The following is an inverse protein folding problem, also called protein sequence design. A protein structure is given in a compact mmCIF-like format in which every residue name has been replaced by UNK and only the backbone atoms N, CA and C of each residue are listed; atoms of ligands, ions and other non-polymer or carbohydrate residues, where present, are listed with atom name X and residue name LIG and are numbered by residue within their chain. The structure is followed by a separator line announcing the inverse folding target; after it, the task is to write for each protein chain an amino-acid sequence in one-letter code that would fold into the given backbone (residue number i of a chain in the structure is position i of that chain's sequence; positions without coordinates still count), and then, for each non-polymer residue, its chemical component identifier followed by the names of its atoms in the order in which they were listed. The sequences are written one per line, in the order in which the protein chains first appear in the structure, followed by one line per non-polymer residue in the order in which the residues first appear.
data_IF_191981267357
#
_entry.id   IF_191981267357
#
_cell.length_a   1.000
_cell.length_b   1.000
_cell.length_c   1.000
_cell.angle_alpha   90.00
_cell.angle_beta   90.00
_cell.angle_gamma   90.00
#
_symmetry.space_group_name_H-M   'P 1'
#
loop_
_entity.id
_entity.type
_entity.pdbx_description
1 polymer ?
#
# COMPACT_ATOMS: atom_id res chain seq x y z
N UNK A 1 7.30 6.37 -20.40
CA UNK A 1 7.49 6.15 -19.87
C UNK A 1 7.58 6.11 -19.02
N UNK A 2 7.41 6.04 -19.12
CA UNK A 2 7.03 6.17 -18.40
C UNK A 2 6.97 6.67 -18.03
N UNK A 3 7.29 6.53 -17.53
CA UNK A 3 7.11 7.41 -16.63
C UNK A 3 7.54 7.68 -15.79
N UNK A 4 7.33 8.55 -16.07
CA UNK A 4 7.81 9.40 -15.63
C UNK A 4 7.57 10.31 -14.61
N UNK A 5 6.08 9.96 -14.46
CA UNK A 5 5.61 9.77 -13.48
C UNK A 5 5.97 8.89 -12.82
N UNK A 6 6.66 8.22 -12.29
CA UNK A 6 7.27 7.23 -11.29
C UNK A 6 8.62 7.76 -11.21
N UNK A 7 9.09 8.80 -11.68
CA UNK A 7 10.48 9.17 -11.65
C UNK A 7 9.78 10.13 -11.24
N UNK A 8 10.79 10.28 -9.80
CA UNK A 8 10.08 11.52 -8.87
C UNK A 8 11.31 12.81 -8.80
N UNK A 9 10.78 13.18 -8.82
CA UNK A 9 11.56 14.57 -8.10
C UNK A 9 12.49 14.58 -7.45
N UNK A 10 13.61 15.17 -7.69
CA UNK A 10 14.47 14.88 -6.16
C UNK A 10 13.94 15.68 -4.76
N UNK A 11 14.27 15.14 -3.65
CA UNK A 11 13.53 16.14 -2.74
C UNK A 11 12.11 15.33 -2.34
N UNK A 12 11.15 15.48 -3.86
CA UNK A 12 10.08 14.85 -3.40
C UNK A 12 9.83 13.23 -3.29
N UNK A 13 9.55 13.15 -2.15
CA UNK A 13 9.57 11.57 -1.35
C UNK A 13 8.30 11.20 -1.75
N UNK A 14 8.01 10.22 -2.67
CA UNK A 14 7.06 9.69 -2.89
C UNK A 14 6.88 8.21 -1.60
N UNK A 15 6.65 9.05 -0.75
CA UNK A 15 6.27 8.07 0.53
C UNK A 15 5.12 6.54 0.40
N UNK A 16 5.17 5.43 1.11
CA UNK A 16 3.99 4.81 1.03
C UNK A 16 2.93 5.87 1.21
N UNK A 17 2.75 6.39 2.09
CA UNK A 17 1.58 7.45 2.61
C UNK A 17 1.24 7.83 0.97
N UNK A 18 1.62 8.75 0.68
CA UNK A 18 1.33 9.48 -0.59
C UNK A 18 1.08 8.53 -2.09
N UNK A 19 1.94 7.57 -2.05
CA UNK A 19 1.39 6.55 -3.05
C UNK A 19 -0.27 6.18 -3.13
N UNK A 20 -0.12 5.20 -1.50
CA UNK A 20 -1.58 4.31 -1.81
C UNK A 20 -2.51 5.38 -1.69
N UNK A 21 -2.46 6.69 -0.98
CA UNK A 21 -3.27 7.68 -0.71
C UNK A 21 -3.73 8.06 -2.32
N UNK A 22 -3.25 7.95 -3.20
CA UNK A 22 -3.62 8.51 -4.46
C UNK A 22 -4.42 6.59 -5.56
N UNK A 23 -4.55 5.72 -4.69
CA UNK A 23 -5.27 4.65 -5.39
C UNK A 23 -5.96 3.96 -3.80
N UNK A 24 -6.61 4.56 -3.24
CA UNK A 24 -7.64 4.17 -2.60
C UNK A 24 -8.61 3.50 -3.66
N UNK A 25 -9.20 2.16 -3.71
CA UNK A 25 -10.36 1.13 -3.88
C UNK A 25 -9.78 0.74 -5.05
N UNK A 26 -8.43 0.66 -5.09
CA UNK A 26 -7.79 -0.64 -5.88
C UNK A 26 -7.45 -1.82 -5.42
N UNK A 27 -7.54 -3.36 -5.18
CA UNK A 27 -6.57 -4.01 -5.09
C UNK A 27 -5.37 -4.16 -4.65
N UNK A 28 -5.19 -4.15 -3.44
CA UNK A 28 -3.38 -4.26 -3.35
C UNK A 28 -3.32 -6.25 -2.70
N UNK A 29 -1.97 -6.06 -2.80
CA UNK A 29 -0.91 -7.48 -1.99
C UNK A 29 -0.03 -6.39 -1.42
N UNK A 30 0.03 -7.36 -0.67
CA UNK A 30 0.99 -6.57 0.26
C UNK A 30 1.80 -7.29 1.59
N UNK A 31 3.47 -6.87 1.57
CA UNK A 31 4.22 -7.78 2.82
C UNK A 31 4.65 -6.81 3.45
N UNK A 32 4.68 -7.04 4.46
CA UNK A 32 5.26 -6.63 5.95
C UNK A 32 6.08 -7.31 6.73
N UNK A 33 6.90 -6.35 7.53
CA UNK A 33 8.05 -7.21 8.04
C UNK A 33 7.64 -6.81 9.78
N UNK A 34 7.20 -7.66 9.89
CA UNK A 34 7.34 -8.02 11.19
C UNK A 34 7.86 -8.41 12.57
N UNK A 35 8.43 -7.62 13.37
CA UNK A 35 9.30 -8.55 14.25
C UNK A 35 10.54 -7.99 13.15
N UNK A 36 11.45 -9.24 13.80
CA UNK A 36 12.98 -9.87 13.40
C UNK A 36 13.11 -10.70 11.85
N UNK A 37 12.13 -10.13 11.16
CA UNK A 37 12.33 -11.19 10.39
C UNK A 37 11.34 -11.44 9.72
N UNK A 38 10.08 -11.58 9.88
CA UNK A 38 8.87 -12.29 9.54
C UNK A 38 7.90 -11.49 8.56
N UNK A 39 7.37 -11.85 7.44
CA UNK A 39 7.03 -11.36 6.75
C UNK A 39 5.67 -11.89 6.86
N UNK A 40 4.31 -10.62 6.72
CA UNK A 40 3.39 -10.89 6.62
C UNK A 40 2.65 -10.69 5.53
N UNK A 41 2.04 -11.24 4.75
CA UNK A 41 1.27 -11.14 3.60
C UNK A 41 -0.42 -10.81 3.57
N UNK A 42 -0.79 -9.91 2.92
CA UNK A 42 -2.01 -9.47 2.98
C UNK A 42 -2.66 -8.66 1.86
N UNK A 43 -3.83 -9.55 1.36
CA UNK A 43 -4.39 -8.54 0.64
C UNK A 43 -6.13 -7.82 0.45
N UNK A 44 -6.37 -7.04 0.11
CA UNK A 44 -7.52 -6.39 0.06
C UNK A 44 -7.35 -5.10 -0.71
N UNK A 45 -8.67 -5.07 -1.00
CA UNK A 45 -9.16 -3.48 -1.83
C UNK A 45 -8.74 -2.88 -0.18
N UNK A 46 -7.98 -1.42 -1.07
CA UNK A 46 -7.61 -0.47 -0.52
C UNK A 46 -8.36 0.75 0.22
N UNK A 47 -8.95 0.29 1.61
CA UNK A 47 -9.97 1.59 1.98
C UNK A 47 -9.34 2.75 2.30
N UNK A 48 -8.72 2.80 3.15
CA UNK A 48 -8.33 4.07 3.87
C UNK A 48 -6.41 4.21 4.36
N UNK A 49 -5.91 4.97 3.96
CA UNK A 49 -4.94 5.63 4.19
C UNK A 49 -4.10 6.25 5.76
N UNK A 50 -3.43 6.15 6.60
CA UNK A 50 -3.58 7.26 7.27
C UNK A 50 -2.30 7.70 7.41
N UNK A 51 -1.76 8.20 8.82
CA UNK A 51 -0.46 8.91 9.01
C UNK A 51 0.51 7.56 8.36
N UNK A 52 0.21 6.70 9.39
CA UNK A 52 0.95 5.66 9.66
C UNK A 52 0.10 4.18 10.22
N UNK A 53 -0.59 4.13 9.14
CA UNK A 53 -1.33 3.06 8.87
C UNK A 53 -2.27 2.78 7.49
N UNK A 54 -2.38 1.77 7.11
CA UNK A 54 -3.41 0.99 5.96
C UNK A 54 -4.48 0.62 6.28
N UNK A 55 -5.72 0.56 5.57
CA UNK A 55 -6.70 -0.25 5.53
C UNK A 55 -7.02 -1.17 5.00
N UNK A 56 -7.23 -2.19 5.02
CA UNK A 56 -7.37 -3.41 3.50
C UNK A 56 -8.60 -3.77 3.70
N UNK A 57 -9.64 -3.85 2.61
CA UNK A 57 -10.84 -4.20 3.49
C UNK A 57 -11.05 -6.00 2.19
N UNK A 58 -11.40 -6.81 2.86
CA UNK A 58 -11.44 -7.70 2.44
C UNK A 58 -12.81 -8.75 2.72
N UNK A 59 -13.71 -8.47 2.05
CA UNK A 59 -14.98 -9.84 2.01
C UNK A 59 -16.09 -8.25 3.25
N UNK A 60 -15.84 -9.07 4.22
CA UNK A 60 -16.48 -8.47 5.61
C UNK A 60 -15.72 -7.97 6.60
N UNK A 61 -14.25 -8.38 6.41
CA UNK A 61 -13.35 -7.39 6.98
C UNK A 61 -12.61 -6.39 6.71
N UNK A 62 -11.69 -5.76 8.04
CA UNK A 62 -11.18 -4.69 7.62
C UNK A 62 -9.62 -5.03 8.47
N UNK A 63 -8.33 -5.06 7.40
CA UNK A 63 -6.95 -5.64 8.06
C UNK A 63 -6.69 -3.88 8.03
N UNK A 64 -5.99 -3.68 9.16
CA UNK A 64 -5.13 -2.92 9.49
C UNK A 64 -3.33 -2.95 9.84
N UNK A 65 -3.17 -2.23 9.18
CA UNK A 65 -1.69 -2.64 9.28
C UNK A 65 -0.25 -1.67 9.20
N UNK A 66 0.58 -1.15 10.12
CA UNK A 66 1.63 -0.19 10.35
C UNK A 66 2.26 0.03 9.12
N UNK A 67 2.10 1.36 8.39
CA UNK A 67 2.75 1.75 7.05
C UNK A 67 4.32 1.87 6.88
N UNK A 68 4.56 1.90 8.12
CA UNK A 68 6.03 1.23 8.53
C UNK A 68 6.79 0.67 7.97
N UNK A 69 5.74 -0.47 8.77
CA UNK A 69 6.66 -2.03 8.28
C UNK A 69 6.33 -2.76 6.34
N UNK A 70 5.96 -1.84 6.01
CA UNK A 70 5.45 -2.26 4.54
C UNK A 70 6.80 -2.52 3.71
N UNK A 71 7.13 -2.98 3.24
CA UNK A 71 8.17 -3.93 2.30
C UNK A 71 7.81 -3.87 1.04
N UNK A 72 6.76 -4.35 0.65
CA UNK A 72 6.33 -4.80 -0.43
C UNK A 72 5.38 -4.47 -0.85
N UNK A 73 4.58 -3.72 -2.01
CA UNK A 73 3.07 -4.15 -2.44
C UNK A 73 3.16 -4.14 -4.20
N UNK A 74 1.99 -4.69 -4.68
CA UNK A 74 1.41 -4.57 -5.61
C UNK A 74 0.03 -4.05 -5.27
N UNK A 75 -0.09 -3.18 -7.00
CA UNK A 75 -1.63 -2.33 -7.02
C UNK A 75 -2.53 -2.96 -8.00
N UNK A 76 -3.30 -3.36 -8.08
CA UNK A 76 -4.17 -3.85 -9.05
C UNK A 76 -5.08 -3.13 -9.78
N UNK A 77 -5.17 -2.35 -11.04
CA UNK A 77 -6.77 -2.01 -11.18
C UNK A 77 -7.78 -2.56 -11.10
N UNK A 78 -8.71 -2.25 -10.72
CA UNK A 78 -9.97 -3.01 -10.56
C UNK A 78 -10.71 -3.13 -11.89
N UNK A 79 -10.66 -4.95 -12.56
CA UNK A 79 -11.33 -5.05 -13.52
C UNK A 79 -12.40 -4.95 -13.51
N UNK A 80 -13.49 -4.50 -14.22
CA UNK A 80 -14.54 -4.56 -13.90
C UNK A 80 -15.08 -5.10 -15.37
#
# INVERSE_FOLDING_TARGET
MMDEKMTLAPGLTASWRSMLSQNIGKWVAADFLVGTGRLVHLEGVLYAVGNDYLVLCDEDSYLSADLYALKFAVLRENDT
#
